data_IF_599839099489
#
_entry.id   IF_599839099489
#
_cell.length_a   1.000
_cell.length_b   1.000
_cell.length_c   1.000
_cell.angle_alpha   90.00
_cell.angle_beta   90.00
_cell.angle_gamma   90.00
#
_symmetry.space_group_name_H-M   'P 1'
#
loop_
_entity.id
_entity.type
_entity.pdbx_description
1 polymer ?
#
# COMPACT_ATOMS: atom_id res chain seq x y z
N UNK A 1 1.54 -26.67 16.47
CA UNK A 1 0.58 -25.39 17.09
C UNK A 1 -0.52 -26.74 16.95
N UNK A 2 -1.78 -26.11 17.68
CA UNK A 2 -2.99 -26.92 17.95
C UNK A 2 -3.86 -26.61 16.48
N UNK A 3 -4.91 -27.73 15.96
CA UNK A 3 -5.57 -27.26 14.51
C UNK A 3 -6.47 -25.84 14.91
N UNK A 4 -6.75 -25.61 16.38
CA UNK A 4 -8.24 -24.67 16.99
C UNK A 4 -6.75 -23.23 16.49
N UNK A 5 -6.09 -23.14 16.79
CA UNK A 5 -4.96 -22.25 16.87
C UNK A 5 -4.54 -21.98 15.16
N UNK A 6 -4.10 -22.82 14.44
CA UNK A 6 -4.12 -22.55 12.70
C UNK A 6 -5.61 -22.46 12.25
N UNK A 7 -6.44 -22.43 12.27
CA UNK A 7 -8.20 -22.02 11.75
C UNK A 7 -8.36 -20.63 12.62
N UNK A 8 -7.80 -19.83 14.03
CA UNK A 8 -8.05 -18.93 14.30
C UNK A 8 -7.71 -17.94 13.59
N UNK A 9 -5.87 -18.07 13.11
CA UNK A 9 -5.31 -17.21 11.90
C UNK A 9 -5.49 -17.75 10.98
N UNK A 10 -6.21 -18.61 9.97
CA UNK A 10 -6.82 -18.71 8.77
C UNK A 10 -7.97 -17.49 8.97
N UNK A 11 -8.63 -17.47 10.38
CA UNK A 11 -10.16 -17.02 9.77
C UNK A 11 -9.57 -15.09 9.94
N UNK A 12 -8.15 -15.18 9.98
CA UNK A 12 -7.77 -13.49 10.40
C UNK A 12 -7.25 -13.18 8.76
N UNK A 13 -7.04 -14.20 8.75
CA UNK A 13 -6.22 -13.89 6.96
C UNK A 13 -7.54 -14.38 5.90
N UNK A 14 -8.81 -14.43 6.36
CA UNK A 14 -9.77 -14.39 5.57
C UNK A 14 -10.32 -12.86 5.48
N UNK A 15 -10.36 -12.77 6.69
CA UNK A 15 -10.95 -11.19 7.44
C UNK A 15 -9.80 -9.95 6.45
N UNK A 16 -8.70 -10.14 6.28
CA UNK A 16 -8.31 -9.56 5.74
C UNK A 16 -8.39 -9.20 4.14
N UNK A 17 -9.24 -9.87 3.43
CA UNK A 17 -9.91 -9.45 2.15
C UNK A 17 -11.29 -9.22 2.52
N UNK A 18 -11.62 -8.76 3.45
CA UNK A 18 -12.63 -7.65 3.65
C UNK A 18 -13.27 -6.77 2.70
N UNK A 19 -14.49 -6.84 1.53
CA UNK A 19 -14.55 -6.16 0.31
C UNK A 19 -15.26 -4.87 1.28
N UNK A 20 -15.40 -4.22 2.29
CA UNK A 20 -15.80 -3.05 2.75
C UNK A 20 -14.78 -1.90 2.60
N UNK A 21 -13.36 -2.63 2.71
CA UNK A 21 -12.56 -1.42 2.47
C UNK A 21 -11.85 -1.72 0.97
N UNK A 22 -12.81 -1.20 0.53
CA UNK A 22 -12.55 -0.89 -1.08
C UNK A 22 -10.94 -0.41 -1.97
N UNK A 23 -10.12 0.79 -0.88
CA UNK A 23 -8.85 1.66 -1.20
C UNK A 23 -8.15 0.42 -1.25
N UNK A 24 -8.15 -0.32 0.55
CA UNK A 24 -7.37 -1.24 0.63
C UNK A 24 -7.49 -2.78 -0.47
N UNK A 25 -8.54 -2.82 -0.91
CA UNK A 25 -8.73 -4.06 -1.77
C UNK A 25 -8.44 -3.81 -3.42
N UNK A 26 -7.97 -2.52 -3.66
CA UNK A 26 -7.10 -2.27 -4.91
C UNK A 26 -6.33 -2.80 -4.79
N UNK A 27 -5.06 -2.33 -3.93
CA UNK A 27 -4.05 -2.81 -3.35
C UNK A 27 -3.94 -4.33 -3.27
N UNK A 28 -4.97 -5.00 -2.78
CA UNK A 28 -4.91 -6.35 -2.67
C UNK A 28 -4.45 -7.12 -4.08
N UNK A 29 -5.18 -6.58 -4.90
CA UNK A 29 -5.93 -7.58 -6.56
C UNK A 29 -4.35 -7.58 -6.80
N UNK A 30 -3.03 -7.40 -6.62
CA UNK A 30 -1.53 -7.69 -7.38
C UNK A 30 -0.84 -7.54 -6.41
N UNK A 31 0.24 -7.79 -6.32
CA UNK A 31 1.43 -8.26 -5.50
C UNK A 31 2.23 -6.85 -5.52
N UNK A 32 2.33 -6.21 -6.51
CA UNK A 32 3.22 -4.87 -6.84
C UNK A 32 2.29 -4.27 -5.87
N UNK A 33 1.24 -4.05 -6.39
CA UNK A 33 0.15 -2.66 -5.82
C UNK A 33 0.35 -2.89 -3.80
N UNK A 34 0.25 -4.27 -3.25
CA UNK A 34 0.10 -4.41 -2.18
C UNK A 34 1.64 -3.99 -1.57
N UNK A 35 2.63 -4.29 -2.26
CA UNK A 35 3.89 -4.39 -1.35
C UNK A 35 4.24 -2.33 -1.82
N UNK A 36 3.59 -1.86 -2.77
CA UNK A 36 3.85 -0.36 -2.81
C UNK A 36 2.85 0.15 -1.27
N UNK A 37 1.75 -0.25 -1.26
CA UNK A 37 0.92 0.04 -0.35
C UNK A 37 1.35 0.09 1.04
N UNK A 38 2.20 -1.13 1.30
CA UNK A 38 2.67 -1.06 2.57
C UNK A 38 4.13 -0.50 2.67
N UNK A 39 5.06 0.11 1.40
CA UNK A 39 6.14 0.92 1.37
C UNK A 39 5.46 2.09 1.82
N UNK A 40 4.40 3.18 0.87
CA UNK A 40 3.93 3.94 1.45
C UNK A 40 3.18 4.33 2.39
N UNK A 41 2.49 3.33 3.23
CA UNK A 41 1.72 3.58 4.58
C UNK A 41 2.90 3.35 5.20
N UNK A 42 3.85 2.56 5.33
CA UNK A 42 5.23 2.70 6.31
C UNK A 42 5.90 3.71 6.59
N UNK A 43 6.01 4.60 5.37
CA UNK A 43 6.88 6.28 5.08
C UNK A 43 5.79 6.82 5.79
N UNK A 44 4.53 7.03 5.85
CA UNK A 44 3.39 8.27 6.12
C UNK A 44 3.59 7.91 7.16
N UNK A 45 3.42 6.89 7.77
CA UNK A 45 3.53 6.47 10.00
C UNK A 45 4.80 7.50 10.58
N UNK A 46 5.74 7.20 9.83
CA UNK A 46 7.20 8.07 10.15
C UNK A 46 7.53 8.99 9.49
N UNK A 47 6.44 10.10 9.38
CA UNK A 47 6.73 11.12 8.58
C UNK A 47 7.28 11.56 7.67
N UNK A 48 7.93 10.42 6.93
CA UNK A 48 8.60 10.57 5.80
C UNK A 48 8.02 10.14 4.38
N UNK A 49 8.10 11.31 2.79
CA UNK A 49 7.46 10.89 2.02
C UNK A 49 8.35 10.36 1.51
N UNK A 50 8.12 9.72 0.46
CA UNK A 50 9.01 8.34 -0.46
C UNK A 50 8.74 8.97 -2.15
N UNK A 51 10.06 9.66 -2.59
CA UNK A 51 9.90 9.64 -3.92
C UNK A 51 9.25 8.19 -4.85
N UNK A 52 8.55 8.64 -5.65
CA UNK A 52 8.58 7.31 -6.68
C UNK A 52 9.87 6.25 -6.99
N UNK A 53 10.75 7.06 -7.47
CA UNK A 53 12.40 6.29 -7.27
C UNK A 53 12.41 5.44 -6.25
N UNK A 54 12.40 6.16 -5.13
CA UNK A 54 12.65 5.47 -3.84
C UNK A 54 11.61 4.14 -3.87
N UNK A 55 10.77 3.99 -4.00
CA UNK A 55 9.69 3.21 -3.97
C UNK A 55 9.99 2.35 -4.83
N UNK A 56 10.22 2.12 -6.08
CA UNK A 56 10.67 1.40 -6.82
C UNK A 56 12.10 0.75 -6.25
N UNK A 57 13.13 1.49 -6.07
CA UNK A 57 14.39 0.63 -5.21
C UNK A 57 13.89 -0.13 -4.43
N UNK A 58 12.82 0.31 -3.52
CA UNK A 58 12.28 -0.69 -2.31
C UNK A 58 11.73 -1.92 -2.26
N UNK A 59 11.06 -2.03 -3.74
CA UNK A 59 10.63 -3.43 -4.30
C UNK A 59 11.31 -4.34 -4.76
N UNK A 60 11.22 -5.51 -4.15
CA UNK A 60 11.79 -6.69 -4.37
C UNK A 60 12.12 -6.72 -5.83
N UNK A 61 13.37 -7.10 -6.29
CA UNK A 61 14.05 -7.17 -7.88
C UNK A 61 13.11 -7.76 -8.92
N UNK A 62 12.35 -9.09 -8.70
CA UNK A 62 11.95 -9.80 -9.51
C UNK A 62 10.35 -9.88 -9.33
N UNK A 63 9.90 -8.80 -8.78
CA UNK A 63 8.07 -8.36 -8.31
C UNK A 63 7.34 -8.29 -9.57
N UNK A 64 7.79 -7.34 -10.53
CA UNK A 64 7.71 -7.05 -11.99
C UNK A 64 8.58 -6.52 -12.28
N UNK A 65 7.71 -6.00 -14.05
CA UNK A 65 8.91 -4.93 -14.41
C UNK A 65 8.25 -3.54 -13.82
N UNK A 66 9.89 -2.85 -14.58
CA UNK A 66 9.31 -1.02 -13.90
C UNK A 66 8.30 -0.40 -14.60
N UNK A 67 7.90 -1.04 -16.02
CA UNK A 67 6.61 -0.85 -16.35
C UNK A 67 5.33 -0.68 -15.43
N UNK A 68 5.06 -1.78 -15.26
CA UNK A 68 4.07 -2.37 -14.47
C UNK A 68 4.34 -1.84 -13.09
N UNK A 69 5.49 -1.69 -12.52
CA UNK A 69 5.35 -1.06 -10.99
C UNK A 69 5.15 0.70 -11.23
N UNK A 70 5.03 0.86 -12.39
CA UNK A 70 4.91 2.49 -12.67
C UNK A 70 3.47 3.04 -12.82
N UNK A 71 2.71 1.80 -13.76
CA UNK A 71 1.48 1.69 -13.57
C UNK A 71 0.80 1.57 -12.76
N UNK A 72 1.23 0.53 -11.66
CA UNK A 72 0.29 0.73 -10.39
C UNK A 72 0.24 2.10 -9.93
N UNK A 73 1.20 2.61 -9.92
CA UNK A 73 1.69 4.15 -9.09
C UNK A 73 1.07 5.04 -9.82
N UNK A 74 0.33 5.04 -10.89
CA UNK A 74 -0.47 5.69 -11.78
C UNK A 74 -1.60 5.22 -11.79
N UNK A 75 -2.15 4.35 -11.89
CA UNK A 75 -3.27 3.68 -11.52
C UNK A 75 -4.01 4.43 -10.35
N UNK A 76 -3.06 4.00 -9.02
CA UNK A 76 -3.65 4.49 -7.91
C UNK A 76 -3.66 5.87 -7.89
N UNK A 77 -2.71 6.58 -8.71
CA UNK A 77 -3.02 8.04 -8.75
C UNK A 77 -4.44 8.53 -9.11
N UNK A 78 -4.13 7.96 -10.20
CA UNK A 78 -5.33 8.31 -10.86
C UNK A 78 -7.16 8.04 -10.29
N UNK A 79 -7.13 7.56 -9.44
CA UNK A 79 -7.91 6.85 -8.52
C UNK A 79 -8.07 7.66 -7.51
N UNK A 80 -7.05 9.04 -6.85
CA UNK A 80 -6.97 9.36 -5.75
C UNK A 80 -6.54 8.50 -4.89
N UNK A 81 -5.85 7.64 -4.79
CA UNK A 81 -5.71 6.56 -3.58
C UNK A 81 -4.64 6.97 -3.39
N UNK A 82 -3.80 7.61 -3.75
CA UNK A 82 -2.29 8.07 -3.92
C UNK A 82 -2.47 9.25 -4.27
N UNK A 83 -1.51 10.26 -3.36
CA UNK A 83 -1.24 11.94 -4.26
C UNK A 83 -0.21 12.20 -4.33
N UNK A 84 0.27 12.53 -5.71
CA UNK A 84 1.54 12.78 -6.31
C UNK A 84 2.15 14.30 -5.76
N UNK A 85 2.74 14.69 -5.32
CA UNK A 85 3.40 15.75 -4.90
C UNK A 85 4.87 15.82 -5.32
N UNK A 86 4.95 17.10 -5.85
CA UNK A 86 5.95 17.79 -6.57
C UNK A 86 6.93 18.13 -5.06
N UNK A 87 8.08 18.15 -5.08
CA UNK A 87 9.20 18.76 -4.59
C UNK A 87 9.78 19.88 -4.82
N UNK A 88 9.38 20.75 -3.39
CA UNK A 88 9.56 22.29 -3.39
C UNK A 88 10.77 22.50 -4.05
N UNK A 89 12.17 21.88 -3.48
CA UNK A 89 13.54 22.03 -3.91
C UNK A 89 13.84 21.78 -4.91
N UNK A 90 13.49 20.39 -5.56
CA UNK A 90 13.69 20.29 -6.70
C UNK A 90 12.18 19.58 -7.61
N UNK A 91 11.86 20.08 -8.54
CA UNK A 91 10.60 20.18 -9.05
C UNK A 91 10.76 18.77 -10.03
N UNK A 92 11.82 17.81 -10.42
CA UNK A 92 12.07 16.52 -11.32
C UNK A 92 11.77 15.65 -9.78
N UNK A 93 11.59 15.81 -8.75
CA UNK A 93 11.08 14.74 -7.51
C UNK A 93 9.78 14.42 -7.11
N UNK A 94 9.13 13.40 -7.38
CA UNK A 94 7.72 13.43 -7.38
C UNK A 94 7.46 12.17 -6.06
N UNK A 95 6.97 12.96 -5.40
CA UNK A 95 6.51 12.21 -3.75
C UNK A 95 5.11 11.62 -3.93
N UNK A 96 5.17 10.29 -3.49
CA UNK A 96 3.56 9.77 -3.64
C UNK A 96 3.09 10.02 -1.98
N UNK A 97 2.37 10.38 -1.40
CA UNK A 97 1.45 9.86 -0.27
C UNK A 97 -0.35 9.32 -0.10
N UNK A 98 -0.35 8.73 0.69
CA UNK A 98 -1.78 8.18 0.67
C UNK A 98 -2.54 9.49 0.80
N UNK A 99 -4.02 8.94 0.51
CA UNK A 99 -4.90 9.74 0.59
C UNK A 99 -5.74 9.57 2.60
N UNK A 100 -6.76 10.54 2.81
CA UNK A 100 -7.08 10.60 3.81
C UNK A 100 -8.19 9.26 3.65
N UNK A 101 -8.62 9.32 3.16
CA UNK A 101 -9.47 7.82 3.25
C UNK A 101 -8.87 6.70 3.17
N UNK A 102 -7.86 6.61 2.37
CA UNK A 102 -6.74 5.19 2.39
C UNK A 102 -6.26 5.23 3.59
N UNK A 103 -5.72 6.03 4.37
CA UNK A 103 -4.92 6.37 5.53
C UNK A 103 -6.34 5.70 6.71
N UNK A 104 -7.22 6.04 6.60
CA UNK A 104 -8.36 5.79 7.50
C UNK A 104 -8.80 3.99 6.91
N UNK A 105 -8.73 3.73 6.16
CA UNK A 105 -8.97 2.02 5.54
C UNK A 105 -8.20 1.62 5.81
N UNK A 106 -6.78 1.82 5.75
CA UNK A 106 -5.81 0.77 6.13
C UNK A 106 -5.58 1.05 7.63
N UNK A 107 -6.12 1.95 8.11
CA UNK A 107 -6.45 2.08 9.61
C UNK A 107 -7.12 0.84 10.27
N UNK A 108 -8.31 0.93 9.58
CA UNK A 108 -9.25 -0.14 9.78
C UNK A 108 -9.02 -1.98 9.83
N UNK A 109 -8.18 -2.07 9.25
CA UNK A 109 -7.29 -3.05 8.16
C UNK A 109 -6.56 -3.44 9.02
N UNK A 110 -5.62 -2.51 10.01
CA UNK A 110 -4.73 -2.69 10.62
C UNK A 110 -5.39 -3.70 11.84
N UNK A 111 -6.79 -2.79 12.46
CA UNK A 111 -6.92 -3.54 13.61
C UNK A 111 -7.87 -4.78 13.19
N UNK A 112 -7.76 -5.52 12.84
CA UNK A 112 -7.97 -6.66 11.88
C UNK A 112 -6.32 -7.74 12.69
N UNK A 113 -5.61 -7.22 13.05
CA UNK A 113 -4.77 -8.07 13.72
C UNK A 113 -4.57 -7.90 15.26
N UNK A 114 -5.34 -6.92 15.62
CA UNK A 114 -5.24 -6.17 16.96
C UNK A 114 -6.91 -7.02 17.09
N UNK A 115 -6.97 -7.54 18.19
CA UNK A 115 -7.53 -8.71 18.91
C UNK A 115 -8.37 -8.19 19.71
#
# INVERSE_FOLDING_TARGET
MKTKDLNSKIQILESLLNHDLKLVNFFQTDLTKYKILLIVMKSYFQDENQTIEKIIESLPKDISSRAHQLNCMTDATAKGYLIKETSKSDMRKKYLKPSKELVAQFGDYLKLFLD
#
